data_IF_633457363210
#
_entry.id   IF_633457363210
#
_cell.length_a   1.000
_cell.length_b   1.000
_cell.length_c   1.000
_cell.angle_alpha   90.00
_cell.angle_beta   90.00
_cell.angle_gamma   90.00
#
_symmetry.space_group_name_H-M   'P 1'
#
loop_
_entity.id
_entity.type
_entity.pdbx_description
1 polymer ?
#
# COMPACT_ATOMS: atom_id res chain seq x y z
N UNK A 1 -1.73 9.47 -7.61
CA UNK A 1 -2.59 10.86 -8.07
C UNK A 1 -3.56 10.46 -8.90
N UNK A 2 -3.16 10.26 -9.84
CA UNK A 2 -3.72 9.53 -11.50
C UNK A 2 -5.01 8.79 -10.84
N UNK A 3 -4.85 7.61 -10.30
CA UNK A 3 -5.85 6.47 -10.12
C UNK A 3 -6.50 6.92 -9.23
N UNK A 4 -6.69 7.62 -8.21
CA UNK A 4 -6.92 7.98 -7.26
C UNK A 4 -8.41 9.52 -7.44
N UNK A 5 -8.12 10.23 -8.79
CA UNK A 5 -8.25 10.94 -9.37
C UNK A 5 -9.29 10.75 -10.45
N UNK A 6 -9.31 9.63 -11.16
CA UNK A 6 -9.71 9.01 -12.21
C UNK A 6 -11.09 7.89 -10.98
N UNK A 7 -11.00 7.25 -9.97
CA UNK A 7 -11.64 6.82 -9.30
C UNK A 7 -12.97 7.32 -8.60
N UNK A 8 -12.33 8.91 -7.99
CA UNK A 8 -13.12 10.45 -7.64
C UNK A 8 -14.02 10.69 -8.63
N UNK A 9 -13.47 10.71 -9.73
CA UNK A 9 -14.33 10.95 -10.87
C UNK A 9 -15.43 10.04 -11.62
N UNK A 10 -15.00 8.76 -11.74
CA UNK A 10 -16.47 8.25 -11.40
C UNK A 10 -17.28 8.19 -10.40
N UNK A 11 -16.90 8.00 -9.05
CA UNK A 11 -18.10 8.73 -8.05
C UNK A 11 -19.00 9.77 -8.19
N UNK A 12 -18.01 11.04 -8.77
CA UNK A 12 -17.77 12.31 -9.07
C UNK A 12 -19.26 12.24 -10.20
N UNK A 13 -19.31 11.42 -11.30
CA UNK A 13 -19.97 11.29 -12.52
C UNK A 13 -21.47 10.33 -11.71
N UNK A 14 -21.16 9.50 -11.06
CA UNK A 14 -21.79 8.79 -10.46
C UNK A 14 -22.17 7.41 -11.72
N UNK A 15 -21.12 7.18 -12.17
CA UNK A 15 -21.12 6.03 -13.21
C UNK A 15 -21.54 4.70 -12.78
N UNK A 16 -21.48 4.41 -11.61
CA UNK A 16 -22.07 3.03 -11.08
C UNK A 16 -23.64 2.99 -11.13
N UNK A 17 -23.73 4.24 -10.74
CA UNK A 17 -25.95 4.25 -10.45
C UNK A 17 -26.58 4.60 -12.25
N UNK A 18 -25.69 5.57 -13.23
CA UNK A 18 -25.70 5.29 -14.71
C UNK A 18 -25.91 3.95 -14.98
N UNK A 19 -24.56 3.18 -14.66
CA UNK A 19 -24.66 1.63 -15.65
C UNK A 19 -25.71 0.81 -15.11
N UNK A 20 -26.06 0.90 -13.51
CA UNK A 20 -27.04 -0.06 -13.02
C UNK A 20 -28.76 0.57 -13.58
N UNK A 21 -28.93 1.89 -13.45
CA UNK A 21 -29.91 2.35 -14.54
C UNK A 21 -30.02 2.01 -15.68
N UNK A 22 -29.18 1.68 -16.16
CA UNK A 22 -28.50 0.97 -18.24
C UNK A 22 -29.10 -0.35 -18.51
N UNK A 23 -28.61 -1.20 -16.84
CA UNK A 23 -28.25 -2.72 -16.86
C UNK A 23 -29.61 -2.97 -16.59
N UNK A 24 -30.43 -2.26 -16.12
CA UNK A 24 -31.74 -2.88 -15.91
C UNK A 24 -32.87 -2.90 -16.63
N UNK A 25 -32.86 -2.05 -17.85
CA UNK A 25 -32.90 -2.30 -19.25
C UNK A 25 -32.34 -3.45 -20.15
N UNK A 26 -31.76 -4.08 -19.59
CA UNK A 26 -30.74 -5.15 -20.11
C UNK A 26 -30.85 -6.05 -19.09
N UNK A 27 -31.44 -7.26 -18.84
CA UNK A 27 -31.13 -8.91 -18.06
C UNK A 27 -29.58 -8.68 -17.78
N UNK A 28 -29.38 -8.94 -16.76
CA UNK A 28 -28.07 -9.06 -15.59
C UNK A 28 -27.39 -10.02 -16.65
N UNK A 29 -27.83 -11.17 -16.97
CA UNK A 29 -27.02 -11.93 -17.52
C UNK A 29 -26.43 -11.40 -18.76
N UNK A 30 -26.87 -11.06 -19.69
CA UNK A 30 -26.30 -10.37 -21.09
C UNK A 30 -25.52 -9.04 -20.87
N UNK A 31 -25.56 -8.31 -19.25
CA UNK A 31 -24.62 -7.47 -19.13
C UNK A 31 -23.17 -8.16 -18.37
N UNK A 32 -23.62 -9.01 -17.65
CA UNK A 32 -21.99 -10.03 -17.43
C UNK A 32 -21.62 -10.60 -18.73
N UNK A 33 -21.99 -10.99 -19.21
CA UNK A 33 -21.55 -11.76 -20.71
C UNK A 33 -20.87 -11.08 -21.41
N UNK A 34 -21.69 -9.79 -21.13
CA UNK A 34 -21.02 -8.38 -22.20
C UNK A 34 -19.29 -7.61 -21.92
N UNK A 35 -19.83 -7.60 -20.48
CA UNK A 35 -18.20 -7.65 -19.46
C UNK A 35 -17.48 -8.60 -19.95
N UNK A 36 -17.78 -10.03 -19.79
CA UNK A 36 -16.55 -11.09 -20.63
C UNK A 36 -16.38 -11.12 -22.14
N UNK A 37 -17.17 -10.63 -22.68
CA UNK A 37 -16.90 -10.44 -23.80
C UNK A 37 -16.12 -9.13 -24.31
N UNK A 38 -15.84 -8.14 -23.85
CA UNK A 38 -15.15 -7.07 -23.95
C UNK A 38 -13.40 -7.15 -23.24
N UNK A 39 -13.52 -8.14 -22.24
CA UNK A 39 -12.59 -8.57 -21.81
C UNK A 39 -11.34 -9.88 -22.52
N UNK A 40 -12.51 -10.20 -23.17
CA UNK A 40 -12.09 -11.63 -23.81
C UNK A 40 -11.74 -10.45 -25.29
N UNK A 41 -12.34 -10.22 -26.05
CA UNK A 41 -12.07 -9.34 -27.52
C UNK A 41 -10.82 -8.63 -27.46
N UNK A 42 -9.86 -7.87 -26.49
CA UNK A 42 -9.04 -7.57 -26.42
C UNK A 42 -7.64 -8.76 -26.36
N UNK A 43 -7.94 -9.72 -26.24
CA UNK A 43 -7.02 -10.68 -26.20
C UNK A 43 -6.97 -11.32 -27.68
N UNK A 44 -7.92 -11.56 -28.64
CA UNK A 44 -7.96 -12.24 -29.86
C UNK A 44 -8.48 -11.66 -31.01
N UNK A 45 -7.82 -10.63 -31.62
CA UNK A 45 -8.16 -10.45 -33.04
C UNK A 45 -8.42 -11.78 -33.89
N UNK A 46 -8.11 -12.74 -33.54
CA UNK A 46 -8.47 -13.84 -34.98
C UNK A 46 -10.44 -14.24 -35.04
N UNK A 47 -10.84 -14.38 -33.51
CA UNK A 47 -11.91 -15.53 -33.27
C UNK A 47 -13.03 -15.01 -33.73
N UNK A 48 -13.68 -13.80 -33.98
CA UNK A 48 -14.69 -13.36 -34.18
C UNK A 48 -15.36 -12.41 -35.41
N UNK A 49 -14.86 -13.29 -36.43
CA UNK A 49 -14.65 -12.91 -37.76
C UNK A 49 -16.47 -13.28 -38.34
N UNK A 50 -16.98 -14.11 -37.66
CA UNK A 50 -18.00 -15.36 -38.19
C UNK A 50 -19.33 -16.07 -36.84
N UNK A 51 -20.01 -15.38 -36.34
CA UNK A 51 -20.93 -15.19 -35.69
C UNK A 51 -22.20 -14.40 -35.62
N UNK A 52 -23.64 -14.57 -35.90
CA UNK A 52 -24.92 -14.12 -35.21
C UNK A 52 -24.69 -12.71 -34.88
N UNK A 53 -25.23 -11.62 -36.14
CA UNK A 53 -26.02 -10.34 -35.65
C UNK A 53 -27.22 -10.98 -35.39
N UNK A 54 -27.35 -11.02 -34.24
CA UNK A 54 -28.97 -10.97 -33.08
C UNK A 54 -29.12 -9.66 -32.45
N UNK A 55 -30.47 -9.56 -32.39
CA UNK A 55 -30.35 -8.21 -31.55
C UNK A 55 -29.77 -8.40 -30.30
N UNK A 56 -29.07 -9.13 -29.34
CA UNK A 56 -28.55 -9.23 -28.29
C UNK A 56 -27.04 -8.96 -28.89
N UNK A 57 -26.11 -8.67 -29.85
CA UNK A 57 -25.08 -7.97 -30.31
C UNK A 57 -25.21 -6.68 -30.23
N UNK A 58 -26.41 -6.49 -30.61
CA UNK A 58 -26.68 -4.50 -30.55
C UNK A 58 -26.83 -4.44 -29.18
N UNK A 59 -27.32 -4.79 -28.56
CA UNK A 59 -27.64 -4.42 -27.05
C UNK A 59 -25.93 -4.66 -26.39
N UNK A 60 -25.31 -5.20 -26.53
CA UNK A 60 -23.62 -6.01 -26.12
C UNK A 60 -22.68 -4.67 -26.85
N UNK A 61 -22.99 -4.36 -27.89
CA UNK A 61 -22.65 -3.13 -28.47
C UNK A 61 -22.33 -1.90 -27.61
N UNK A 62 -23.78 -1.78 -27.42
CA UNK A 62 -24.33 -0.34 -26.77
C UNK A 62 -23.54 -0.28 -25.41
N UNK A 63 -23.58 -1.28 -24.81
CA UNK A 63 -23.07 -1.38 -23.23
C UNK A 63 -22.02 -1.13 -23.31
N UNK A 64 -21.10 -2.28 -24.26
CA UNK A 64 -19.05 -1.58 -24.47
C UNK A 64 -19.05 -0.48 -24.74
N UNK A 65 -19.80 0.52 -25.70
CA UNK A 65 -19.61 2.21 -25.75
C UNK A 65 -20.07 2.96 -24.44
N UNK A 66 -20.99 2.56 -23.65
CA UNK A 66 -21.81 3.16 -22.56
C UNK A 66 -20.50 2.97 -21.92
N UNK A 67 -19.79 2.10 -21.35
CA UNK A 67 -18.77 1.71 -20.24
C UNK A 67 -17.56 2.47 -20.89
N UNK A 68 -16.67 2.74 -22.57
CA UNK A 68 -16.05 3.26 -22.74
C UNK A 68 -16.00 4.84 -22.75
N UNK A 69 -17.35 5.25 -22.88
CA UNK A 69 -17.74 6.86 -22.75
C UNK A 69 -17.34 7.27 -21.08
N UNK A 70 -17.93 6.25 -20.22
CA UNK A 70 -17.87 6.62 -18.75
C UNK A 70 -16.35 6.52 -18.38
N UNK A 71 -15.54 6.06 -18.56
CA UNK A 71 -14.34 5.75 -19.13
C UNK A 71 -13.27 7.04 -19.27
N UNK A 72 -14.35 7.56 -20.70
CA UNK A 72 -13.35 8.63 -21.32
C UNK A 72 -13.54 10.05 -20.10
N UNK A 73 -14.86 9.85 -19.75
CA UNK A 73 -15.60 10.99 -19.26
C UNK A 73 -14.52 11.14 -17.59
N UNK A 74 -14.70 9.90 -17.13
CA UNK A 74 -13.87 9.53 -16.34
C UNK A 74 -12.20 10.46 -15.94
N UNK A 75 -11.32 10.05 -17.01
CA UNK A 75 -10.42 10.66 -17.61
C UNK A 75 -10.02 12.04 -17.70
N UNK A 76 -11.50 12.49 -18.20
CA UNK A 76 -11.64 14.13 -18.19
C UNK A 76 -11.58 14.87 -17.00
N UNK A 77 -12.52 14.15 -16.20
CA UNK A 77 -12.71 14.80 -14.54
C UNK A 77 -11.76 14.77 -14.17
N UNK A 78 -10.56 13.49 -14.23
CA UNK A 78 -9.86 13.21 -13.09
C UNK A 78 -8.27 14.04 -13.83
N UNK A 79 -8.21 14.59 -15.05
CA UNK A 79 -7.05 15.52 -14.97
C UNK A 79 -7.94 16.67 -14.38
N UNK A 80 -8.89 17.33 -14.30
CA UNK A 80 -9.89 18.71 -13.56
C UNK A 80 -9.15 18.48 -12.44
N UNK A 81 -9.60 17.00 -11.25
CA UNK A 81 -8.98 16.90 -9.77
C UNK A 81 -7.34 17.08 -9.98
N UNK A 82 -6.75 16.58 -11.01
CA UNK A 82 -5.64 16.74 -10.45
C UNK A 82 -4.67 18.35 -10.90
N UNK A 83 -5.29 18.97 -11.55
CA UNK A 83 -5.42 20.52 -11.89
C UNK A 83 -5.40 21.71 -10.56
N UNK A 84 -7.02 21.39 -10.36
CA UNK A 84 -7.60 21.91 -8.83
C UNK A 84 -6.46 21.74 -7.50
N UNK A 85 -6.23 19.99 -7.91
CA UNK A 85 -5.54 19.83 -6.55
C UNK A 85 -3.65 20.18 -6.40
N UNK A 86 -3.10 20.66 -7.47
CA UNK A 86 -2.13 21.40 -8.03
C UNK A 86 -1.17 20.28 -8.60
N UNK A 87 -1.64 19.04 -8.87
CA UNK A 87 -0.91 17.98 -9.07
C UNK A 87 -0.82 18.29 -10.95
N UNK A 88 -0.01 17.44 -11.31
CA UNK A 88 0.62 17.69 -12.46
C UNK A 88 -0.27 16.27 -13.02
N UNK A 89 -1.27 17.12 -14.24
CA UNK A 89 -1.99 16.25 -15.08
C UNK A 89 -1.46 15.01 -16.26
N UNK A 90 -0.60 15.70 -16.45
CA UNK A 90 0.60 14.81 -17.40
C UNK A 90 0.60 13.16 -16.58
N UNK A 91 0.59 13.23 -14.89
CA UNK A 91 0.82 11.67 -14.48
C UNK A 91 -0.04 10.42 -14.91
N UNK A 92 -1.71 11.21 -15.15
CA UNK A 92 -2.31 10.58 -16.09
C UNK A 92 -2.13 9.94 -17.29
N UNK A 93 -1.20 10.64 -18.08
CA UNK A 93 -0.75 10.02 -19.45
C UNK A 93 0.95 8.93 -19.07
N UNK A 94 1.35 9.49 -18.09
CA UNK A 94 2.46 8.57 -17.40
C UNK A 94 1.62 6.97 -17.02
N UNK A 95 0.87 7.15 -16.43
CA UNK A 95 0.46 6.08 -15.75
C UNK A 95 -0.13 4.97 -16.78
N UNK A 96 -0.89 5.62 -17.81
CA UNK A 96 -1.18 5.01 -18.71
C UNK A 96 -0.10 3.99 -19.57
N UNK A 97 1.04 4.99 -20.11
CA UNK A 97 1.91 4.72 -20.46
C UNK A 97 2.89 3.06 -19.81
N UNK A 98 2.85 3.23 -18.50
CA UNK A 98 3.06 2.37 -17.43
C UNK A 98 2.32 0.99 -17.62
N UNK A 99 1.00 1.37 -17.24
CA UNK A 99 0.08 -0.12 -17.81
C UNK A 99 0.47 -0.75 -18.85
N UNK A 100 0.64 0.31 -19.89
CA UNK A 100 0.70 -0.61 -21.60
C UNK A 100 2.09 -1.19 -21.35
N UNK A 101 3.29 -0.57 -20.69
CA UNK A 101 4.87 -1.47 -20.50
C UNK A 101 4.52 -2.90 -19.48
N UNK A 102 3.86 -2.51 -18.71
CA UNK A 102 3.67 -3.83 -17.66
C UNK A 102 2.13 -4.61 -18.33
N UNK A 103 2.21 -4.88 -19.33
CA UNK A 103 0.87 -5.58 -19.73
C UNK A 103 0.95 -7.15 -19.31
N UNK A 104 2.46 -7.64 -18.84
CA UNK A 104 2.67 -9.20 -18.64
C UNK A 104 2.30 -9.02 -16.79
N UNK A 105 1.95 -8.07 -16.20
CA UNK A 105 2.03 -7.98 -14.83
C UNK A 105 0.36 -8.20 -13.93
N UNK A 106 0.01 -9.32 -12.89
CA UNK A 106 -0.64 -9.71 -12.99
C UNK A 106 -2.04 -8.56 -12.36
N UNK A 107 -1.23 -7.64 -11.80
CA UNK A 107 -1.94 -6.53 -11.12
C UNK A 107 -2.50 -5.80 -12.47
N UNK A 108 -1.59 -5.22 -13.42
CA UNK A 108 -1.76 -4.40 -14.73
C UNK A 108 -3.00 -4.92 -15.33
N UNK A 109 -2.86 -6.50 -15.40
CA UNK A 109 -4.46 -7.35 -15.78
C UNK A 109 -5.28 -6.69 -15.31
N UNK A 110 -5.49 -6.61 -14.07
CA UNK A 110 -6.82 -6.78 -13.28
C UNK A 110 -7.17 -5.47 -13.08
N UNK A 111 -6.68 -4.22 -13.08
CA UNK A 111 -6.92 -3.04 -13.59
C UNK A 111 -7.26 -2.75 -14.97
N UNK A 112 -7.16 -2.99 -15.72
CA UNK A 112 -7.49 -3.16 -17.14
C UNK A 112 -8.55 -3.69 -18.05
N UNK A 113 -8.87 -4.80 -16.64
CA UNK A 113 -10.30 -5.55 -16.71
C UNK A 113 -10.96 -4.60 -16.16
N UNK A 114 -11.14 -4.06 -15.66
CA UNK A 114 -11.99 -2.93 -15.30
C UNK A 114 -12.11 -1.70 -15.79
N UNK A 115 -11.20 -1.24 -16.19
CA UNK A 115 -10.67 -0.28 -16.67
C UNK A 115 -9.68 -0.19 -18.21
N UNK A 116 -10.84 -0.74 -19.38
CA UNK A 116 -9.86 -0.89 -20.26
C UNK A 116 -8.99 -0.18 -21.31
N UNK A 117 -7.93 0.34 -21.84
CA UNK A 117 -7.22 1.33 -21.54
C UNK A 117 -7.17 0.77 -23.35
N UNK A 118 -7.56 1.90 -24.32
CA UNK A 118 -7.54 2.23 -25.22
C UNK A 118 -6.35 3.41 -25.82
N UNK A 119 -5.76 3.25 -27.42
CA UNK A 119 -5.14 4.48 -27.43
C UNK A 119 -5.23 5.99 -27.39
N UNK A 120 -7.16 5.61 -27.72
CA UNK A 120 -7.56 6.71 -27.95
C UNK A 120 -7.70 7.36 -26.47
N UNK A 121 -7.82 6.90 -25.33
CA UNK A 121 -7.81 7.34 -24.16
C UNK A 121 -6.43 7.89 -23.85
N UNK A 122 -5.24 7.37 -23.58
CA UNK A 122 -3.75 7.23 -24.21
C UNK A 122 -3.85 9.34 -24.49
N UNK A 123 -4.06 9.29 -25.53
CA UNK A 123 -3.75 10.11 -26.86
C UNK A 123 -4.81 11.66 -26.25
N UNK A 124 -5.84 11.13 -26.12
CA UNK A 124 -7.06 12.43 -25.24
C UNK A 124 -6.25 12.85 -24.16
N UNK A 125 -5.90 12.19 -23.38
CA UNK A 125 -5.51 12.38 -21.62
C UNK A 125 -4.10 13.18 -22.06
N UNK A 126 -2.85 12.59 -23.27
CA UNK A 126 -2.20 13.57 -23.24
C UNK A 126 -2.31 15.02 -23.40
N UNK A 127 -3.43 14.83 -24.59
CA UNK A 127 -4.18 16.19 -25.29
C UNK A 127 -4.57 17.30 -24.03
N UNK A 128 -5.30 16.48 -23.51
CA UNK A 128 -5.88 17.58 -22.26
C UNK A 128 -4.73 17.95 -21.23
N UNK A 129 -3.92 17.19 -21.20
CA UNK A 129 -3.13 17.64 -19.89
C UNK A 129 -2.00 18.70 -20.58
N UNK A 130 -1.52 18.19 -21.97
CA UNK A 130 -0.42 19.17 -22.52
C UNK A 130 -0.93 21.12 -22.63
N UNK A 131 -2.49 20.85 -22.52
CA UNK A 131 -2.97 22.37 -22.34
C UNK A 131 -3.00 23.20 -21.08
N UNK A 132 -2.66 22.45 -19.55
CA UNK A 132 -2.37 23.46 -18.71
C UNK A 132 -0.79 23.21 -18.71
N UNK A 133 -0.62 24.82 -18.74
CA UNK A 133 1.06 25.54 -18.63
C UNK A 133 0.87 25.78 -17.09
N UNK A 134 1.64 25.19 -16.13
CA UNK A 134 1.72 25.61 -14.58
C UNK A 134 2.80 24.99 -14.25
N UNK A 135 3.36 25.48 -13.12
CA UNK A 135 4.45 25.01 -11.96
C UNK A 135 3.33 23.95 -11.19
N UNK A 136 3.06 22.68 -10.87
CA UNK A 136 2.68 21.53 -10.12
C UNK A 136 3.81 21.66 -9.47
N UNK A 137 3.19 21.25 -7.76
CA UNK A 137 4.03 20.60 -6.74
C UNK A 137 4.25 18.90 -7.43
N UNK A 138 5.66 18.90 -7.08
CA UNK A 138 6.79 17.99 -6.97
C UNK A 138 5.98 16.81 -6.22
N UNK A 139 6.47 15.84 -6.61
CA UNK A 139 6.21 14.71 -5.58
C UNK A 139 6.34 14.58 -4.49
N UNK A 140 6.00 14.61 -3.47
CA UNK A 140 6.39 14.69 -2.09
C UNK A 140 7.70 13.84 -1.56
N UNK A 141 8.15 14.79 -0.27
CA UNK A 141 9.61 13.29 -0.23
C UNK A 141 9.34 12.30 0.44
N UNK A 142 7.91 12.11 1.27
CA UNK A 142 6.98 11.13 1.77
C UNK A 142 6.97 10.01 0.73
N UNK A 143 6.62 10.74 -0.73
CA UNK A 143 5.88 9.96 -1.63
C UNK A 143 6.87 9.09 -2.10
N UNK A 144 7.98 9.90 -2.99
CA UNK A 144 9.35 9.46 -3.22
C UNK A 144 10.05 8.29 -2.59
N UNK A 145 10.17 8.91 -1.10
CA UNK A 145 10.84 7.30 -0.21
C UNK A 145 9.90 6.12 -0.32
N UNK A 146 8.95 6.46 -0.19
CA UNK A 146 7.78 5.11 0.27
C UNK A 146 8.03 4.61 -1.11
N UNK A 147 7.31 4.73 -2.52
CA UNK A 147 7.83 4.41 -3.35
C UNK A 147 9.23 3.74 -3.86
N UNK A 148 10.26 4.46 -3.30
CA UNK A 148 11.28 3.63 -3.77
C UNK A 148 11.66 2.25 -3.13
N UNK A 149 11.43 2.30 -1.59
CA UNK A 149 10.88 1.37 -0.52
C UNK A 149 9.79 0.29 -1.23
N UNK A 150 8.94 0.28 -2.05
CA UNK A 150 8.09 -0.56 -2.63
C UNK A 150 8.44 -0.99 -3.56
N UNK A 151 9.03 -0.49 -4.61
CA UNK A 151 9.97 -0.51 -5.73
C UNK A 151 11.03 -1.44 -5.64
N UNK A 152 11.85 -1.52 -4.38
CA UNK A 152 12.80 -2.53 -4.32
C UNK A 152 12.23 -4.26 -3.57
N UNK A 153 11.21 -3.81 -3.31
CA UNK A 153 10.09 -5.40 -2.99
C UNK A 153 9.85 -6.50 -4.14
N UNK A 154 9.42 -5.63 -5.25
CA UNK A 154 9.51 -6.18 -7.23
C UNK A 154 10.61 -6.04 -7.44
N UNK A 155 11.52 -5.19 -7.27
CA UNK A 155 12.85 -5.62 -8.38
C UNK A 155 13.99 -6.54 -8.24
N UNK A 156 14.71 -6.76 -9.46
CA UNK A 156 15.64 -7.68 -8.88
C UNK A 156 16.74 -6.86 -7.86
N UNK A 157 16.59 -7.20 -6.82
CA UNK A 157 17.78 -6.29 -6.04
C UNK A 157 19.21 -6.63 -6.50
N UNK A 158 19.28 -8.28 -7.30
CA UNK A 158 20.85 -8.40 -7.22
C UNK A 158 20.82 -7.69 -8.63
N UNK A 159 20.32 -7.79 -9.70
CA UNK A 159 20.35 -7.25 -11.16
C UNK A 159 21.09 -5.25 -10.74
N UNK A 160 19.59 -4.91 -9.82
CA UNK A 160 20.05 -3.51 -9.30
C UNK A 160 21.40 -2.75 -8.66
N UNK A 161 21.77 -3.74 -7.61
CA UNK A 161 23.00 -3.75 -6.80
C UNK A 161 24.60 -3.60 -8.06
N UNK A 162 24.24 -4.70 -8.61
CA UNK A 162 25.29 -4.95 -9.65
C UNK A 162 25.36 -3.59 -10.69
N UNK A 163 24.54 -3.09 -11.12
CA UNK A 163 24.42 -1.74 -12.25
C UNK A 163 24.04 -0.68 -11.61
N UNK A 164 24.41 -0.51 -10.13
CA UNK A 164 24.12 1.27 -9.42
C UNK A 164 25.51 1.72 -9.34
N UNK A 165 25.85 2.69 -9.85
CA UNK A 165 27.66 3.20 -9.41
C UNK A 165 26.89 4.30 -8.65
N UNK A 166 27.38 3.62 -7.26
CA UNK A 166 26.97 4.73 -6.19
C UNK A 166 28.19 5.32 -5.69
N UNK A 167 28.52 6.78 -5.74
CA UNK A 167 29.01 8.00 -5.42
C UNK A 167 28.41 8.95 -4.47
N UNK A 168 28.93 8.80 -3.35
CA UNK A 168 28.60 10.10 -2.44
C UNK A 168 28.72 11.10 -2.79
N UNK A 169 30.04 12.27 -3.50
CA UNK A 169 30.37 12.97 -3.32
C UNK A 169 29.09 13.62 -4.90
N UNK A 170 28.65 13.05 -5.38
CA UNK A 170 27.66 13.16 -6.68
C UNK A 170 26.07 13.81 -5.86
N UNK A 171 26.03 13.34 -4.41
CA UNK A 171 24.74 14.12 -3.66
C UNK A 171 25.18 15.29 -3.44
N UNK A 172 26.23 15.72 -3.50
CA UNK A 172 26.69 17.69 -2.97
C UNK A 172 26.24 18.36 -4.22
N UNK A 173 26.21 17.47 -5.21
CA UNK A 173 26.10 18.17 -7.07
C UNK A 173 24.65 18.22 -7.61
N UNK A 174 24.24 16.49 -7.06
CA UNK A 174 23.20 16.39 -7.32
C UNK A 174 21.91 15.57 -6.48
N UNK A 175 21.33 16.81 -5.54
CA UNK A 175 19.84 16.15 -4.68
C UNK A 175 19.31 14.85 -5.42
N UNK A 176 18.72 15.00 -5.80
CA UNK A 176 17.87 14.54 -6.64
C UNK A 176 18.39 12.98 -6.37
N UNK A 177 19.68 12.71 -6.26
CA UNK A 177 20.17 11.36 -6.63
C UNK A 177 19.58 10.58 -4.58
N UNK A 178 19.55 11.35 -3.65
CA UNK A 178 19.28 10.90 -2.64
C UNK A 178 17.90 9.72 -1.92
N UNK A 179 16.95 9.82 -3.22
CA UNK A 179 15.99 9.04 -3.24
C UNK A 179 16.97 7.77 -4.26
N UNK A 180 17.81 7.53 -5.34
CA UNK A 180 18.22 6.96 -5.54
C UNK A 180 19.15 6.13 -4.86
N UNK A 181 20.26 6.50 -4.51
CA UNK A 181 20.74 6.25 -2.71
C UNK A 181 20.51 5.49 -1.92
N UNK A 182 19.38 5.65 -1.45
CA UNK A 182 18.21 5.36 -0.07
C UNK A 182 17.92 4.04 -0.84
N UNK A 183 17.15 3.97 -2.17
CA UNK A 183 17.04 3.07 -2.63
C UNK A 183 17.94 1.59 -3.10
N UNK A 184 19.38 2.04 -3.67
CA UNK A 184 20.40 1.49 -3.06
C UNK A 184 20.72 0.77 -1.95
N UNK A 185 20.64 1.58 -0.60
CA UNK A 185 21.11 0.97 0.43
C UNK A 185 20.09 0.14 0.92
N UNK A 186 18.90 -0.09 0.92
CA UNK A 186 17.43 -0.70 0.81
C UNK A 186 18.04 -1.81 -0.11
N UNK A 187 17.95 -1.88 -1.37
CA UNK A 187 18.16 -3.12 -2.18
C UNK A 187 20.13 -4.01 -1.66
N UNK A 188 20.82 -3.17 -1.57
CA UNK A 188 22.13 -3.93 -0.32
C UNK A 188 21.47 -4.55 0.81
N UNK A 189 20.39 -4.18 1.80
CA UNK A 189 19.97 -4.31 2.74
C UNK A 189 19.30 -5.91 2.43
N UNK A 190 18.19 -6.04 1.38
CA UNK A 190 17.43 -7.46 0.88
C UNK A 190 18.48 -8.19 0.57
N UNK A 191 19.77 -7.98 0.05
CA UNK A 191 21.13 -8.55 -0.52
C UNK A 191 21.64 -9.33 0.78
N UNK A 192 21.52 -8.88 1.82
CA UNK A 192 22.22 -9.07 3.26
C UNK A 192 23.77 -8.16 3.26
N UNK A 193 24.08 -7.44 2.02
CA UNK A 193 25.24 -6.56 1.96
C UNK A 193 25.45 -5.44 3.42
N UNK A 194 25.06 -5.56 4.56
CA UNK A 194 24.49 -5.03 5.55
C UNK A 194 25.84 -3.94 5.81
N UNK A 195 26.93 -4.23 5.64
CA UNK A 195 28.10 -3.38 6.12
C UNK A 195 28.01 -2.55 5.27
N UNK A 196 27.75 -2.78 4.00
CA UNK A 196 27.46 -1.79 2.51
C UNK A 196 26.46 -0.64 2.88
N UNK A 197 25.47 -1.37 2.83
CA UNK A 197 24.04 -0.64 3.72
C UNK A 197 24.00 0.58 4.58
N UNK A 198 25.17 0.08 5.58
CA UNK A 198 25.00 1.05 7.23
C UNK A 198 25.67 1.68 6.25
N UNK A 199 27.12 1.83 5.57
CA UNK A 199 27.95 3.00 4.86
C UNK A 199 27.17 3.82 3.71
N UNK A 200 26.47 2.96 2.92
CA UNK A 200 25.20 4.53 2.30
C UNK A 200 24.29 5.19 3.06
N UNK A 201 23.50 4.42 3.89
CA UNK A 201 22.92 5.29 4.80
C UNK A 201 23.26 5.93 5.84
N UNK A 202 24.47 5.84 6.45
CA UNK A 202 25.41 6.89 7.24
C UNK A 202 26.26 8.00 6.13
N UNK A 203 26.53 7.78 5.09
CA UNK A 203 26.89 8.95 4.47
C UNK A 203 25.50 9.81 4.29
N UNK A 204 24.23 9.50 3.72
CA UNK A 204 23.30 10.05 3.53
C UNK A 204 23.17 11.10 4.85
N UNK A 205 23.00 10.39 6.31
CA UNK A 205 22.73 10.86 7.12
C UNK A 205 23.63 11.98 7.50
N UNK A 206 25.03 11.89 6.86
CA UNK A 206 26.41 12.88 6.92
C UNK A 206 25.81 14.11 6.27
N UNK A 207 25.37 13.65 5.11
CA UNK A 207 25.04 14.69 4.03
C UNK A 207 23.91 15.76 4.77
N UNK A 208 22.82 14.90 4.85
CA UNK A 208 21.55 15.59 5.54
C UNK A 208 21.78 16.20 6.47
N UNK A 209 22.87 16.14 7.30
CA UNK A 209 22.90 16.91 8.73
C UNK A 209 23.48 18.59 8.72
N UNK A 210 24.42 18.36 7.51
CA UNK A 210 24.89 19.90 6.91
C UNK A 210 23.40 20.87 6.22
N UNK A 211 22.25 20.33 5.66
CA UNK A 211 21.35 20.79 4.68
C UNK A 211 19.63 21.01 5.73
N UNK A 212 19.64 21.58 6.58
CA UNK A 212 18.46 22.00 7.20
C UNK A 212 17.22 22.15 6.39
N UNK A 213 17.06 22.31 5.46
CA UNK A 213 16.19 22.26 4.79
C UNK A 213 15.32 20.97 4.26
N UNK A 214 15.96 19.74 4.71
CA UNK A 214 16.05 18.66 4.19
C UNK A 214 16.03 17.52 5.28
N UNK A 215 15.58 18.09 6.55
CA UNK A 215 15.03 17.28 8.04
C UNK A 215 14.05 16.35 8.08
N UNK A 216 13.18 16.36 7.24
CA UNK A 216 11.79 15.33 6.80
C UNK A 216 12.74 14.06 6.29
N UNK A 217 13.57 14.30 5.81
CA UNK A 217 14.32 12.84 4.45
C UNK A 217 15.01 11.94 5.85
N UNK A 218 15.68 13.18 6.46
CA UNK A 218 16.52 12.47 7.41
C UNK A 218 16.10 11.19 8.64
N UNK A 219 14.65 11.18 8.25
CA UNK A 219 14.00 10.12 9.11
C UNK A 219 13.36 8.93 8.53
N UNK A 220 13.26 9.04 7.42
CA UNK A 220 13.21 7.92 6.40
C UNK A 220 14.50 7.21 6.62
N UNK A 221 15.63 7.67 6.07
CA UNK A 221 17.09 7.03 5.90
C UNK A 221 17.54 7.16 7.70
N UNK A 222 16.97 7.31 8.49
CA UNK A 222 17.48 6.97 9.87
C UNK A 222 16.92 5.32 10.61
N UNK A 223 15.10 5.41 9.84
CA UNK A 223 14.42 4.47 9.97
C UNK A 223 15.47 3.10 9.13
N UNK A 224 15.45 3.40 7.92
CA UNK A 224 16.32 2.39 7.51
C UNK A 224 17.70 2.07 7.80
N UNK A 225 18.30 2.94 8.69
CA UNK A 225 19.57 2.23 8.87
C UNK A 225 19.25 1.49 10.15
N UNK A 226 18.45 1.84 10.98
CA UNK A 226 18.16 0.78 12.28
C UNK A 226 17.57 -0.29 11.74
N UNK A 227 16.56 -0.49 10.58
CA UNK A 227 16.20 -2.00 10.36
C UNK A 227 17.51 -2.47 9.32
N UNK A 228 18.71 -1.73 9.22
CA UNK A 228 19.53 -2.94 8.33
C UNK A 228 20.88 -3.07 9.78
N UNK A 229 20.23 -2.51 10.88
CA UNK A 229 21.39 -2.84 12.11
C UNK A 229 20.83 -3.81 12.68
N UNK A 230 19.07 -3.56 13.03
CA UNK A 230 18.68 -5.11 12.97
C UNK A 230 18.51 -6.07 12.70
N UNK A 231 19.12 -6.31 11.22
CA UNK A 231 19.24 -7.11 10.32
C UNK A 231 20.33 -7.94 10.86
N UNK A 232 21.05 -6.87 10.59
CA UNK A 232 22.50 -7.20 11.05
C UNK A 232 22.98 -7.56 12.66
N UNK A 233 22.67 -7.92 13.50
CA UNK A 233 22.35 -8.38 14.96
C UNK A 233 23.01 -6.91 15.53
N UNK A 234 23.27 -6.16 15.33
CA UNK A 234 23.20 -4.44 15.58
C UNK A 234 22.51 -3.76 16.71
N UNK A 235 22.06 -4.44 17.27
CA UNK A 235 20.51 -4.01 17.94
C UNK A 235 20.88 -3.15 19.12
N UNK A 236 22.14 -2.31 19.52
CA UNK A 236 22.91 -1.21 20.39
C UNK A 236 22.30 -0.75 19.68
N UNK A 237 23.22 -0.34 18.30
CA UNK A 237 22.94 0.45 17.37
C UNK A 237 21.97 0.91 16.97
N UNK A 238 20.36 0.05 16.96
CA UNK A 238 19.61 0.24 16.35
C UNK A 238 18.42 1.05 17.37
N UNK A 239 18.76 0.73 18.50
CA UNK A 239 18.07 1.31 19.51
C UNK A 239 17.97 2.53 19.67
N UNK A 240 19.82 2.96 19.65
CA UNK A 240 20.05 4.58 20.05
C UNK A 240 19.27 5.51 19.05
N UNK A 241 19.28 4.43 17.56
CA UNK A 241 18.46 5.52 16.97
C UNK A 241 16.97 5.72 16.80
N UNK A 242 16.43 4.66 16.85
CA UNK A 242 15.11 4.27 17.23
C UNK A 242 14.31 5.47 18.60
N UNK A 243 15.30 5.29 19.81
CA UNK A 243 15.15 6.09 20.91
C UNK A 243 14.97 7.32 20.74
N UNK A 244 16.05 7.68 19.77
CA UNK A 244 15.94 9.80 19.82
C UNK A 244 14.65 9.66 18.70
N UNK A 245 14.37 8.90 17.21
CA UNK A 245 13.71 8.93 16.54
C UNK A 245 12.07 9.01 17.35
N UNK A 246 11.75 7.91 18.43
CA UNK A 246 10.46 7.95 19.24
C UNK A 246 10.59 9.28 19.52
N UNK A 247 11.75 9.78 20.74
CA UNK A 247 11.48 11.19 21.44
C UNK A 247 11.00 12.13 20.76
N UNK A 248 11.61 12.34 19.42
CA UNK A 248 10.91 13.55 18.20
C UNK A 248 9.77 13.00 18.00
N UNK A 249 9.26 11.87 17.53
CA UNK A 249 8.39 11.31 16.58
C UNK A 249 7.37 10.04 17.56
N UNK A 250 6.67 10.46 18.34
CA UNK A 250 6.41 9.48 19.39
C UNK A 250 5.06 8.55 19.39
N UNK A 251 4.26 9.05 18.14
CA UNK A 251 3.53 8.41 17.43
C UNK A 251 3.67 8.10 16.06
N UNK A 252 4.68 8.14 15.31
CA UNK A 252 5.00 7.66 14.26
C UNK A 252 5.36 5.99 13.87
N UNK A 253 4.37 5.23 13.65
CA UNK A 253 3.74 3.74 13.15
C UNK A 253 5.30 2.85 12.97
N UNK A 254 5.82 4.02 11.88
CA UNK A 254 7.07 3.02 11.02
C UNK A 254 8.58 2.98 12.42
N UNK A 255 8.92 4.43 13.27
CA UNK A 255 9.22 4.51 14.50
C UNK A 255 9.04 3.28 15.44
N UNK A 256 7.56 3.09 15.86
CA UNK A 256 7.15 2.55 17.17
C UNK A 256 7.22 1.14 16.60
N UNK A 257 7.24 0.13 15.26
CA UNK A 257 7.14 -0.77 15.20
C UNK A 257 8.99 -1.05 14.95
N UNK A 258 10.02 -0.62 14.29
CA UNK A 258 11.22 -0.90 14.72
C UNK A 258 11.63 -1.06 16.37
N UNK A 259 11.38 -0.02 16.95
CA UNK A 259 11.70 0.17 18.20
C UNK A 259 11.47 -0.85 19.27
N UNK A 260 10.26 -1.43 19.18
CA UNK A 260 9.50 -2.33 19.57
C UNK A 260 10.18 -4.01 18.95
N UNK A 261 10.81 -3.66 17.69
CA UNK A 261 11.26 -4.99 17.25
C UNK A 261 12.34 -4.89 17.95
N UNK A 262 13.73 -3.95 18.18
CA UNK A 262 14.86 -3.64 18.69
C UNK A 262 14.19 -4.34 20.35
N UNK A 263 13.33 -3.67 20.82
CA UNK A 263 13.35 -4.16 22.10
C UNK A 263 12.77 -5.48 22.52
N UNK A 264 12.15 -6.30 21.71
CA UNK A 264 12.09 -8.08 21.64
C UNK A 264 13.80 -8.43 21.41
N UNK A 265 14.38 -8.34 20.62
CA UNK A 265 16.00 -8.25 20.47
C UNK A 265 16.83 -7.95 21.52
N UNK A 266 16.38 -7.36 22.23
CA UNK A 266 17.43 -6.93 23.31
C UNK A 266 16.46 -7.15 25.13
N UNK A 267 15.75 -8.46 24.78
CA UNK A 267 14.44 -8.87 25.76
C UNK A 267 13.68 -8.10 26.67
N UNK A 268 13.86 -6.58 26.27
CA UNK A 268 12.78 -5.68 26.89
C UNK A 268 11.30 -5.93 26.46
N UNK A 269 10.64 -7.23 27.23
CA UNK A 269 9.43 -7.40 25.86
C UNK A 269 8.55 -6.61 27.15
N UNK A 270 8.53 -6.27 28.31
CA UNK A 270 7.18 -5.43 29.87
C UNK A 270 7.28 -4.12 28.73
N UNK A 271 8.66 -3.50 28.34
CA UNK A 271 8.74 -2.25 27.42
C UNK A 271 7.95 -1.96 26.36
N UNK A 272 7.94 -2.82 25.70
CA UNK A 272 7.38 -2.89 24.10
C UNK A 272 5.57 -3.00 24.60
N UNK A 273 5.14 -3.69 26.12
CA UNK A 273 3.76 -4.04 26.04
C UNK A 273 3.45 -2.59 26.56
N UNK A 274 3.97 -1.99 27.57
CA UNK A 274 3.77 -0.76 28.45
C UNK A 274 3.55 0.76 27.40
N UNK A 275 4.38 0.47 26.50
CA UNK A 275 4.51 1.27 25.49
C UNK A 275 3.60 1.36 24.26
N UNK A 276 3.31 0.13 23.61
CA UNK A 276 2.03 -0.46 22.70
C UNK A 276 1.10 -0.24 23.10
N UNK A 277 0.25 -1.01 24.30
CA UNK A 277 -1.08 -1.14 24.59
C UNK A 277 -1.61 0.25 24.35
N UNK A 278 -1.32 1.39 25.38
CA UNK A 278 -1.86 2.21 25.03
C UNK A 278 -2.42 2.94 23.98
N UNK A 279 -1.33 2.93 23.26
CA UNK A 279 -1.02 3.22 21.69
C UNK A 279 -2.30 2.46 20.92
N UNK A 280 -2.16 1.15 20.64
CA UNK A 280 -2.85 0.87 20.05
C UNK A 280 -4.42 0.52 20.34
N UNK A 281 -5.28 1.27 21.22
CA UNK A 281 -6.62 1.29 21.82
C UNK A 281 -7.03 2.15 20.94
N UNK A 282 -6.47 3.28 20.35
CA UNK A 282 -6.10 4.71 19.79
C UNK A 282 -6.50 4.15 18.51
N UNK A 283 -5.35 3.76 17.87
CA UNK A 283 -4.22 3.23 16.70
C UNK A 283 -4.46 2.24 16.41
N UNK A 284 -5.34 1.57 16.12
CA UNK A 284 -5.18 -0.10 15.71
C UNK A 284 -4.34 -0.27 14.39
N UNK A 285 -2.75 -0.19 14.57
CA UNK A 285 -2.46 -0.73 14.03
C UNK A 285 -1.78 -1.99 13.97
N UNK A 286 -2.24 -3.26 13.14
CA UNK A 286 -2.35 -4.65 13.16
C UNK A 286 -0.88 -5.00 13.54
N UNK A 287 0.08 -4.45 12.71
CA UNK A 287 1.56 -5.07 12.89
C UNK A 287 1.82 -4.40 14.65
N UNK A 288 2.02 -3.34 15.09
CA UNK A 288 1.89 -3.29 16.66
C UNK A 288 1.17 -3.98 17.36
N UNK A 289 0.16 -4.57 17.66
CA UNK A 289 -0.81 -5.01 17.67
C UNK A 289 -0.14 -6.99 18.13
N UNK A 290 0.48 -7.09 17.19
CA UNK A 290 1.00 -8.15 16.72
C UNK A 290 2.62 -8.17 17.55
N UNK A 291 3.51 -7.06 17.42
CA UNK A 291 4.40 -7.20 18.69
C UNK A 291 4.23 -6.99 19.79
N UNK A 292 3.07 -6.35 20.58
CA UNK A 292 2.14 -6.74 21.79
C UNK A 292 2.08 -8.35 21.97
N UNK A 293 1.85 -9.29 21.15
CA UNK A 293 1.19 -10.64 21.18
C UNK A 293 2.59 -11.32 20.98
N UNK A 294 3.52 -11.18 20.50
CA UNK A 294 5.28 -11.22 20.30
C UNK A 294 6.17 -11.15 21.65
N UNK A 295 5.75 -10.06 22.21
CA UNK A 295 6.52 -9.98 23.75
C UNK A 295 5.71 -10.38 24.85
N UNK A 296 4.47 -10.48 24.78
CA UNK A 296 3.93 -11.47 25.83
C UNK A 296 4.06 -13.31 25.76
N UNK A 297 4.03 -13.11 24.85
CA UNK A 297 4.24 -14.96 24.84
C UNK A 297 6.04 -14.92 24.84
N UNK A 298 7.13 -14.29 24.46
CA UNK A 298 8.26 -14.06 25.70
C UNK A 298 8.33 -14.20 27.29
N UNK A 299 7.46 -12.81 27.52
CA UNK A 299 7.02 -13.12 29.12
C UNK A 299 5.85 -14.28 29.62
N UNK A 300 5.61 -15.40 29.02
CA UNK A 300 4.68 -16.49 29.25
C UNK A 300 4.02 -15.81 29.52
N UNK A 301 2.87 -15.03 29.48
CA UNK A 301 1.97 -13.99 29.58
C UNK A 301 1.00 -14.58 28.45
N UNK A 302 0.60 -16.00 28.05
CA UNK A 302 -0.41 -16.61 27.14
C UNK A 302 -1.17 -16.57 26.93
N UNK A 303 -2.19 -15.98 28.14
CA UNK A 303 -3.82 -15.48 28.05
C UNK A 303 -3.29 -14.26 27.35
N UNK A 304 -2.77 -13.02 27.84
CA UNK A 304 -2.63 -12.33 27.32
C UNK A 304 -2.08 -12.04 25.65
N UNK A 305 -0.94 -13.14 25.23
CA UNK A 305 -0.30 -13.06 23.83
C UNK A 305 -1.37 -13.70 23.01
N UNK A 306 -2.23 -14.44 23.62
CA UNK A 306 -3.39 -15.05 22.86
C UNK A 306 -4.30 -13.95 22.06
N UNK A 307 -4.85 -13.14 23.19
CA UNK A 307 -5.70 -12.57 23.18
C UNK A 307 -5.44 -11.11 21.52
N UNK A 308 -4.18 -10.72 22.38
CA UNK A 308 -3.65 -9.45 21.16
C UNK A 308 -3.22 -10.01 19.94
N UNK A 309 -3.09 -11.27 19.77
CA UNK A 309 -3.10 -12.29 18.35
C UNK A 309 -4.44 -12.96 17.74
N UNK A 310 -5.37 -12.58 18.52
CA UNK A 310 -6.98 -12.62 18.33
C UNK A 310 -7.11 -11.37 17.40
N UNK A 311 -6.72 -10.02 18.31
CA UNK A 311 -6.80 -8.77 18.17
C UNK A 311 -6.10 -8.07 16.85
N UNK A 312 -5.29 -9.15 16.22
CA UNK A 312 -4.27 -9.00 15.27
C UNK A 312 -5.00 -9.72 13.68
N UNK A 313 -5.83 -10.52 14.24
CA UNK A 313 -6.55 -11.70 13.67
C UNK A 313 -7.87 -11.25 12.65
N UNK A 314 -8.58 -10.54 13.77
CA UNK A 314 -9.72 -9.67 13.71
C UNK A 314 -9.90 -8.55 12.67
N UNK A 315 -8.20 -7.42 12.97
CA UNK A 315 -8.32 -6.68 11.96
C UNK A 315 -8.13 -6.92 10.47
N UNK A 316 -7.33 -8.35 10.28
CA UNK A 316 -7.15 -8.72 8.78
C UNK A 316 -8.49 -9.56 8.40
N UNK A 317 -9.54 -9.66 9.12
CA UNK A 317 -10.66 -10.01 8.53
C UNK A 317 -10.71 -11.52 8.98
N UNK A 318 -9.80 -12.12 9.43
CA UNK A 318 -9.59 -13.73 9.85
C UNK A 318 -10.60 -13.62 10.66
N UNK A 319 -11.79 -13.99 11.19
CA UNK A 319 -12.60 -13.76 12.41
C UNK A 319 -12.55 -15.66 12.92
N UNK A 320 -12.80 -16.43 11.94
CA UNK A 320 -12.84 -17.72 12.24
C UNK A 320 -11.17 -18.01 13.29
N UNK A 321 -10.21 -17.41 12.87
CA UNK A 321 -8.55 -17.76 13.23
C UNK A 321 -8.88 -17.04 14.47
N UNK A 322 -9.79 -15.23 14.66
CA UNK A 322 -9.68 -14.92 15.97
C UNK A 322 -10.31 -15.17 17.04
N UNK A 323 -11.10 -15.78 16.60
CA UNK A 323 -12.14 -16.50 17.61
C UNK A 323 -11.47 -17.95 18.15
N UNK A 324 -10.77 -18.71 17.22
CA UNK A 324 -9.81 -19.51 17.69
C UNK A 324 -8.45 -18.98 18.75
N UNK A 325 -7.99 -17.80 18.67
CA UNK A 325 -7.03 -17.59 19.58
C UNK A 325 -7.80 -16.62 20.69
N UNK A 326 -8.80 -16.17 20.49
CA UNK A 326 -9.77 -15.35 21.89
C UNK A 326 -10.15 -16.81 23.14
N UNK A 327 -10.50 -17.91 22.25
CA UNK A 327 -11.09 -19.45 23.01
C UNK A 327 -9.56 -19.96 23.78
N UNK A 328 -8.09 -19.68 22.95
CA UNK A 328 -6.92 -19.94 23.74
C UNK A 328 -6.93 -19.20 24.56
N UNK A 329 -7.07 -17.99 24.70
CA UNK A 329 -6.58 -16.61 25.85
C UNK A 329 -7.69 -17.02 26.82
N UNK A 330 -8.66 -16.91 26.82
CA UNK A 330 -9.57 -17.79 27.99
C UNK A 330 -9.17 -18.74 28.59
N UNK A 331 -8.59 -19.84 27.93
CA UNK A 331 -7.87 -21.24 28.71
C UNK A 331 -6.76 -21.05 29.62
N UNK A 332 -6.06 -20.10 29.29
CA UNK A 332 -4.77 -19.70 30.25
C UNK A 332 -5.33 -18.86 30.81
N UNK A 333 -6.44 -18.30 31.26
CA UNK A 333 -6.95 -17.45 32.47
C UNK A 333 -7.84 -18.15 33.39
N UNK A 334 -8.18 -17.76 34.37
CA UNK A 334 -8.99 -18.07 35.64
C UNK A 334 -10.00 -17.71 35.45
N UNK A 335 -10.83 -19.23 35.33
CA UNK A 335 -12.15 -19.11 35.15
C UNK A 335 -13.21 -17.98 36.05
N UNK A 336 -14.35 -17.20 34.83
CA UNK A 336 -14.90 -15.93 35.37
C UNK A 336 -14.06 -14.98 36.09
N UNK A 337 -12.76 -14.52 35.56
CA UNK A 337 -12.63 -13.26 35.85
C UNK A 337 -13.20 -11.77 34.15
N UNK A 338 -12.87 -10.78 35.11
CA UNK A 338 -13.31 -9.85 33.93
C UNK A 338 -12.21 -9.90 32.64
N UNK A 339 -11.49 -10.01 32.58
CA UNK A 339 -10.63 -10.61 31.51
C UNK A 339 -11.46 -11.81 30.46
N UNK A 340 -12.17 -12.99 31.01
CA UNK A 340 -12.93 -13.81 29.99
C UNK A 340 -14.07 -13.08 29.77
N UNK A 341 -14.37 -11.96 30.31
CA UNK A 341 -15.90 -11.12 30.07
C UNK A 341 -15.12 -10.40 28.91
N UNK A 342 -14.41 -9.98 28.72
CA UNK A 342 -13.67 -8.77 27.95
C UNK A 342 -13.60 -9.48 26.44
N UNK A 343 -12.85 -10.61 26.46
CA UNK A 343 -12.78 -11.74 25.04
C UNK A 343 -13.72 -12.09 24.64
N UNK A 344 -14.80 -12.65 25.41
CA UNK A 344 -15.99 -13.26 25.38
C UNK A 344 -17.21 -11.93 24.69
N UNK A 345 -17.12 -10.76 24.65
CA UNK A 345 -17.49 -9.81 24.75
C UNK A 345 -16.83 -9.69 22.81
N UNK A 346 -15.55 -9.62 22.96
CA UNK A 346 -14.81 -9.89 21.47
C UNK A 346 -15.03 -10.85 20.62
N UNK A 347 -15.39 -12.15 20.55
CA UNK A 347 -16.00 -12.98 20.44
C UNK A 347 -17.39 -12.75 19.89
N UNK A 348 -18.32 -12.34 20.28
CA UNK A 348 -19.75 -11.85 20.29
C UNK A 348 -19.43 -11.06 19.25
N UNK A 349 -19.13 -9.91 19.35
CA UNK A 349 -18.96 -8.72 18.40
C UNK A 349 -18.56 -9.43 16.84
N UNK A 350 -17.69 -10.59 16.63
CA UNK A 350 -17.12 -11.16 15.25
C UNK A 350 -18.34 -11.86 14.97
N UNK A 351 -19.20 -12.51 16.02
CA UNK A 351 -19.75 -13.49 15.18
C UNK A 351 -20.96 -12.72 14.91
N UNK A 352 -21.83 -11.18 15.44
CA UNK A 352 -22.50 -10.26 15.10
C UNK A 352 -22.35 -9.41 13.48
N UNK A 353 -21.01 -9.67 13.18
CA UNK A 353 -19.96 -9.00 12.25
C UNK A 353 -20.37 -10.13 11.22
N UNK A 354 -20.46 -11.35 11.05
CA UNK A 354 -20.28 -12.70 10.19
C UNK A 354 -22.42 -12.90 9.88
N UNK A 355 -23.21 -12.18 11.01
CA UNK A 355 -24.56 -12.73 10.68
C UNK A 355 -24.96 -11.41 9.91
N UNK A 356 -24.65 -10.26 9.82
CA UNK A 356 -24.73 -9.36 9.07
C UNK A 356 -24.14 -9.10 7.84
N UNK A 357 -23.32 -10.42 7.55
CA UNK A 357 -22.64 -10.55 6.24
C UNK A 357 -23.18 -11.31 5.54
N UNK A 358 -23.85 -12.50 5.87
CA UNK A 358 -24.85 -13.24 5.04
C UNK A 358 -26.11 -12.68 4.80
N UNK A 359 -26.38 -11.43 5.69
CA UNK A 359 -27.80 -10.84 5.14
C UNK A 359 -27.56 -9.96 4.11
N UNK A 360 -26.59 -9.47 3.35
CA UNK A 360 -26.19 -8.61 1.93
C UNK A 360 -25.59 -9.68 0.96
#
# INVERSE_FOLDING_TARGET
ASVMAHEIAHVKARHLSRMHEESSKVNITTALSVLATVIAGTYSTGALGKTLVTTQSVKASKLTNFIREHEVEADRLAINILVNANINPNAMSEFFKTLQKENNDSGALEFLRTHPLTQNRIAETQNLASRYKGQFTNDSFAYQFTSARVSIERLNTRAFVSSYTYNPKLLETNPGRIVDDYAYGLALGKEKKYKEASKVFNNLLDILNHKSQLYIIKNYVSIALAEIYLQNNKNKKALKILKNLNDIYPTNNAVLYYLSSALIQDNQYKKVIDKLVPYVIEHKDHRLILKISEAAYKLKEQSFGHEYRGDYLKILGSFNSAIKYYKLAIRYNMKGSTIDDRITSKIKEIQKLQENKEIL
#
